data_IF_935108572613
#
_entry.id   IF_935108572613
#
_cell.length_a   1.000
_cell.length_b   1.000
_cell.length_c   1.000
_cell.angle_alpha   90.00
_cell.angle_beta   90.00
_cell.angle_gamma   90.00
#
_symmetry.space_group_name_H-M   'P 1'
#
loop_
_entity.id
_entity.type
_entity.pdbx_description
1 polymer ?
#
# COMPACT_ATOMS: atom_id res chain seq x y z
N UNK A 1 31.30 51.67 1.77
CA UNK A 1 30.69 50.51 2.55
C UNK A 1 28.68 50.93 1.68
N UNK A 2 28.61 49.85 1.05
CA UNK A 2 27.27 49.54 0.82
C UNK A 2 27.22 47.69 0.33
N UNK A 3 26.44 46.74 0.90
CA UNK A 3 26.74 45.64 0.29
C UNK A 3 25.76 45.07 -0.68
N UNK A 4 26.45 44.21 -1.72
CA UNK A 4 25.92 43.54 -3.15
C UNK A 4 25.19 42.25 -2.36
N UNK A 5 24.10 41.34 -2.91
CA UNK A 5 22.74 40.95 -2.42
C UNK A 5 23.09 39.58 -2.11
N UNK A 6 22.41 38.80 -1.17
CA UNK A 6 22.02 37.41 -1.02
C UNK A 6 21.52 37.10 -1.86
N UNK A 7 22.49 36.00 -2.42
CA UNK A 7 21.39 34.99 -3.23
C UNK A 7 21.69 33.77 -2.28
N UNK A 8 20.34 32.65 -2.57
CA UNK A 8 20.42 31.64 -1.65
C UNK A 8 21.26 30.55 -2.40
N UNK A 9 22.38 29.88 -1.61
CA UNK A 9 23.14 28.74 -1.65
C UNK A 9 22.18 27.22 -1.91
N UNK A 10 21.51 26.99 -3.04
CA UNK A 10 20.52 26.13 -3.08
C UNK A 10 21.75 24.79 -3.61
N UNK A 11 22.88 24.29 -2.67
CA UNK A 11 23.77 23.33 -3.10
C UNK A 11 23.42 21.83 -2.95
N UNK A 12 22.61 21.68 -3.77
CA UNK A 12 22.68 20.03 -4.34
C UNK A 12 21.80 19.98 -6.05
N UNK A 13 22.83 19.44 -6.94
CA UNK A 13 22.27 18.36 -7.75
C UNK A 13 23.51 17.81 -8.38
N UNK A 14 24.08 17.09 -7.58
CA UNK A 14 25.11 15.48 -8.62
C UNK A 14 25.16 14.54 -7.68
N UNK A 15 25.19 14.56 -6.37
CA UNK A 15 25.26 13.74 -5.67
C UNK A 15 24.05 12.70 -5.39
N UNK A 16 22.84 13.56 -5.87
CA UNK A 16 21.75 12.76 -5.68
C UNK A 16 21.29 12.09 -7.08
N UNK A 17 21.55 12.63 -8.11
CA UNK A 17 21.43 12.15 -9.28
C UNK A 17 22.36 10.96 -9.26
N UNK A 18 23.72 10.71 -8.86
CA UNK A 18 24.51 10.13 -8.32
C UNK A 18 24.40 8.74 -7.52
N UNK A 19 23.70 9.13 -6.63
CA UNK A 19 23.25 7.97 -6.23
C UNK A 19 21.56 7.35 -6.31
N UNK A 20 20.53 7.98 -6.78
CA UNK A 20 19.61 7.76 -7.46
C UNK A 20 20.26 6.48 -8.23
N UNK A 21 21.25 7.43 -9.60
CA UNK A 21 21.28 6.63 -10.60
C UNK A 21 22.36 5.17 -10.17
N UNK A 22 22.94 5.51 -8.71
CA UNK A 22 23.72 4.34 -8.90
C UNK A 22 22.71 3.23 -7.75
N UNK A 23 21.44 3.59 -7.38
CA UNK A 23 20.12 2.84 -7.07
C UNK A 23 19.54 2.47 -8.05
N UNK A 24 19.63 2.92 -9.20
CA UNK A 24 18.39 3.03 -10.48
C UNK A 24 19.49 1.32 -10.74
N UNK A 25 20.51 1.54 -11.21
CA UNK A 25 21.71 0.93 -11.80
C UNK A 25 21.49 -0.66 -11.24
N UNK A 26 22.13 -0.18 -9.76
CA UNK A 26 21.82 -1.22 -8.76
C UNK A 26 20.53 -2.50 -9.04
N UNK A 27 19.09 -1.57 -8.98
CA UNK A 27 18.00 -2.18 -9.06
C UNK A 27 17.68 -2.97 -9.96
N UNK A 28 18.36 -2.03 -11.19
CA UNK A 28 18.01 -2.88 -12.63
C UNK A 28 18.80 -3.92 -12.85
N UNK A 29 20.59 -4.26 -11.88
CA UNK A 29 20.97 -5.26 -12.50
C UNK A 29 20.95 -6.18 -11.41
N UNK A 30 20.02 -5.45 -9.73
CA UNK A 30 19.95 -6.90 -9.35
C UNK A 30 18.31 -7.53 -9.69
N UNK A 31 16.81 -6.67 -9.87
CA UNK A 31 16.37 -7.11 -11.16
C UNK A 31 16.85 -7.52 -12.07
N UNK A 32 17.81 -7.59 -13.29
CA UNK A 32 18.73 -8.26 -13.88
C UNK A 32 18.47 -9.41 -13.67
N UNK A 33 19.50 -9.70 -12.63
CA UNK A 33 19.85 -10.92 -11.98
C UNK A 33 18.65 -11.69 -11.13
N UNK A 34 17.59 -11.04 -10.74
CA UNK A 34 16.66 -11.75 -9.85
C UNK A 34 15.67 -12.46 -11.40
N UNK A 35 15.63 -11.06 -11.81
CA UNK A 35 14.60 -11.68 -13.33
C UNK A 35 14.87 -12.62 -14.24
N UNK A 36 16.46 -11.95 -14.40
CA UNK A 36 17.77 -12.99 -15.06
C UNK A 36 18.37 -14.28 -14.67
N UNK A 37 17.88 -14.67 -13.60
CA UNK A 37 18.63 -15.27 -13.25
C UNK A 37 18.08 -17.05 -13.98
N UNK A 38 18.33 -16.93 -14.93
CA UNK A 38 18.51 -18.94 -15.29
C UNK A 38 18.60 -19.67 -14.36
N UNK A 39 19.10 -19.61 -12.94
CA UNK A 39 19.82 -20.40 -11.79
C UNK A 39 18.58 -20.83 -11.05
N UNK A 40 17.24 -20.17 -11.17
CA UNK A 40 16.22 -20.06 -10.16
C UNK A 40 14.99 -21.12 -10.80
N UNK A 41 15.10 -20.51 -12.30
CA UNK A 41 14.00 -21.21 -13.39
C UNK A 41 14.46 -22.57 -13.66
N UNK A 42 15.26 -22.91 -13.36
CA UNK A 42 16.28 -24.44 -13.96
C UNK A 42 15.98 -25.30 -12.40
N UNK A 43 16.23 -24.89 -11.14
CA UNK A 43 15.95 -25.66 -9.82
C UNK A 43 14.29 -25.71 -9.60
N UNK A 44 14.27 -24.58 -10.42
CA UNK A 44 12.36 -24.43 -10.19
C UNK A 44 11.13 -25.43 -10.77
N UNK A 45 11.59 -25.38 -12.17
CA UNK A 45 11.24 -26.46 -12.97
C UNK A 45 11.33 -28.40 -12.69
N UNK A 46 12.76 -28.36 -12.14
CA UNK A 46 13.11 -29.74 -11.41
C UNK A 46 12.71 -30.23 -10.30
N UNK A 47 12.37 -29.16 -9.42
CA UNK A 47 11.52 -29.61 -7.88
C UNK A 47 10.15 -29.15 -8.31
N UNK A 48 9.49 -28.45 -9.49
CA UNK A 48 8.21 -28.69 -9.62
C UNK A 48 7.48 -29.92 -10.49
N UNK A 49 8.59 -30.50 -11.03
CA UNK A 49 8.35 -31.62 -11.73
C UNK A 49 8.44 -32.83 -10.61
N UNK A 50 8.08 -32.75 -9.33
CA UNK A 50 7.88 -33.66 -8.10
C UNK A 50 6.53 -33.58 -7.69
N UNK A 51 6.02 -33.07 -7.36
CA UNK A 51 4.39 -33.36 -6.71
C UNK A 51 3.94 -32.88 -7.39
N UNK A 52 2.70 -34.20 -7.65
CA UNK A 52 1.40 -34.68 -8.10
C UNK A 52 0.48 -33.52 -7.55
N UNK A 53 0.30 -32.40 -8.36
CA UNK A 53 -1.19 -31.92 -8.71
C UNK A 53 -1.05 -30.74 -9.31
N UNK A 54 -1.02 -31.02 -10.78
CA UNK A 54 -0.28 -29.86 -11.79
C UNK A 54 -1.20 -28.61 -11.81
N UNK A 55 -2.64 -28.58 -11.62
CA UNK A 55 -3.48 -27.62 -11.00
C UNK A 55 -3.06 -26.39 -9.85
N UNK A 56 -3.17 -27.33 -8.66
CA UNK A 56 -2.45 -26.37 -7.82
C UNK A 56 -1.77 -25.42 -7.62
N UNK A 57 -0.81 -26.31 -8.31
CA UNK A 57 0.86 -25.95 -8.43
C UNK A 57 0.64 -24.27 -9.39
N UNK A 58 0.20 -24.30 -10.23
CA UNK A 58 -0.47 -23.25 -11.42
C UNK A 58 -1.09 -22.41 -10.65
N UNK A 59 -2.14 -22.56 -9.74
CA UNK A 59 -3.18 -21.90 -9.19
C UNK A 59 -2.05 -20.90 -8.55
N UNK A 60 -1.60 -21.42 -7.63
CA UNK A 60 -0.65 -21.16 -6.50
C UNK A 60 0.52 -19.89 -7.18
N UNK A 61 0.87 -20.02 -8.38
CA UNK A 61 2.04 -19.24 -9.07
C UNK A 61 1.42 -18.50 -9.70
N UNK A 62 0.61 -18.44 -10.12
CA UNK A 62 -0.98 -17.15 -10.60
C UNK A 62 -1.47 -16.40 -9.06
N UNK A 63 -1.55 -17.08 -7.83
CA UNK A 63 -2.44 -16.31 -6.85
C UNK A 63 -1.81 -15.38 -5.93
N UNK A 64 -0.07 -15.92 -6.12
CA UNK A 64 0.94 -15.62 -5.29
C UNK A 64 1.02 -13.66 -6.01
N UNK A 65 1.20 -13.64 -7.08
CA UNK A 65 2.07 -12.29 -7.73
C UNK A 65 0.41 -11.35 -7.51
N UNK A 66 -0.72 -11.89 -7.85
CA UNK A 66 -2.16 -11.38 -7.09
C UNK A 66 -2.24 -10.63 -5.89
N UNK A 67 -1.97 -11.62 -4.75
CA UNK A 67 -1.86 -11.23 -3.62
C UNK A 67 -0.62 -10.38 -3.05
N UNK A 68 0.26 -10.27 -3.70
CA UNK A 68 1.48 -9.47 -3.49
C UNK A 68 1.05 -8.00 -3.87
N UNK A 69 0.30 -7.98 -5.41
CA UNK A 69 -0.17 -6.85 -5.42
C UNK A 69 -1.28 -6.09 -4.93
N UNK A 70 -1.85 -6.94 -4.19
CA UNK A 70 -3.42 -6.60 -3.47
C UNK A 70 -2.62 -6.61 -2.08
N UNK A 71 -1.55 -6.98 -1.61
CA UNK A 71 -0.62 -6.44 0.04
C UNK A 71 -0.68 -5.26 -0.49
N UNK A 72 0.22 -4.46 -1.43
CA UNK A 72 1.01 -3.41 -1.83
C UNK A 72 -0.25 -2.29 -1.95
N UNK A 73 -1.29 -2.97 -2.44
CA UNK A 73 -2.80 -1.91 -2.56
C UNK A 73 -3.12 -1.09 -1.75
N UNK A 74 -3.13 -2.33 -0.34
CA UNK A 74 -3.77 -2.07 0.97
C UNK A 74 -2.80 -1.12 1.55
N UNK A 75 -1.29 -1.22 1.54
CA UNK A 75 -0.20 -0.76 2.26
C UNK A 75 -0.25 0.55 1.62
N UNK A 76 -0.22 0.44 0.30
CA UNK A 76 -0.24 1.84 -0.42
C UNK A 76 -1.85 2.87 -0.04
N UNK A 77 -2.67 2.09 -0.24
CA UNK A 77 -4.16 2.93 -0.02
C UNK A 77 -4.28 3.51 1.37
N UNK A 78 -4.02 2.82 2.41
CA UNK A 78 -3.83 2.98 4.03
C UNK A 78 -2.79 4.40 3.84
N UNK A 79 -1.47 4.26 3.57
CA UNK A 79 -0.86 5.62 3.40
C UNK A 79 -1.40 6.92 2.79
N UNK A 80 -1.84 6.38 1.17
CA UNK A 80 -2.31 7.24 0.51
C UNK A 80 -3.89 8.41 0.87
N UNK A 81 -4.58 7.47 1.65
CA UNK A 81 -5.80 8.14 2.71
C UNK A 81 -5.07 8.18 3.34
N UNK A 82 -4.17 8.12 4.60
CA UNK A 82 -3.94 8.82 5.63
C UNK A 82 -3.50 9.73 5.02
N UNK A 83 -2.43 10.25 4.07
CA UNK A 83 -1.85 11.66 3.71
C UNK A 83 -2.94 12.47 3.01
N UNK A 84 -3.82 12.26 2.84
CA UNK A 84 -4.76 12.80 1.81
C UNK A 84 -6.41 13.13 3.30
N UNK A 85 -5.76 14.42 4.13
CA UNK A 85 -6.69 14.82 5.51
C UNK A 85 -7.80 15.65 4.59
N UNK A 86 -8.90 15.42 5.24
CA UNK A 86 -10.36 15.96 5.43
C UNK A 86 -9.63 17.65 4.68
N UNK A 87 -8.99 18.12 5.79
CA UNK A 87 -8.95 19.59 5.29
C UNK A 87 -8.00 19.85 4.03
N UNK A 88 -7.55 19.00 3.80
CA UNK A 88 -6.68 19.38 2.37
C UNK A 88 -7.68 18.88 1.18
N UNK A 89 -8.56 17.94 1.31
CA UNK A 89 -9.60 17.68 0.39
C UNK A 89 -10.16 18.96 0.04
N UNK A 90 -11.27 19.60 1.11
CA UNK A 90 -11.93 20.29 1.30
C UNK A 90 -11.12 21.67 0.80
N UNK A 91 -9.79 21.68 0.95
CA UNK A 91 -8.87 22.70 0.08
C UNK A 91 -8.87 22.73 -1.49
N UNK A 92 -8.58 21.23 -1.79
CA UNK A 92 -8.61 21.05 -3.30
C UNK A 92 -10.15 20.60 -3.68
N UNK A 93 -11.28 20.72 -3.29
CA UNK A 93 -12.77 20.68 -3.73
C UNK A 93 -13.06 22.31 -4.01
N UNK A 94 -12.15 23.23 -3.35
CA UNK A 94 -12.42 24.64 -3.55
C UNK A 94 -11.27 25.57 -4.54
N UNK A 95 -10.58 24.55 -4.35
CA UNK A 95 -8.95 25.47 -5.25
C UNK A 95 -8.06 24.65 -6.19
N UNK A 96 -8.61 23.36 -6.08
CA UNK A 96 -7.99 22.61 -7.39
C UNK A 96 -8.79 22.50 -8.81
N UNK A 97 -7.82 22.13 -9.82
CA UNK A 97 -8.14 21.49 -10.95
C UNK A 97 -9.47 21.14 -11.02
N UNK A 98 -10.52 20.75 -12.18
CA UNK A 98 -11.52 20.00 -12.23
C UNK A 98 -10.92 19.16 -11.96
N UNK A 99 -10.29 18.50 -12.64
CA UNK A 99 -10.07 16.86 -12.09
C UNK A 99 -9.71 16.87 -10.65
N UNK A 100 -8.94 17.01 -10.09
CA UNK A 100 -8.80 17.10 -8.71
C UNK A 100 -10.35 17.42 -8.04
N UNK A 101 -10.75 18.47 -8.57
CA UNK A 101 -12.37 18.69 -7.70
C UNK A 101 -12.99 17.40 -7.67
N UNK A 102 -13.15 16.48 -9.09
CA UNK A 102 -13.83 15.36 -8.95
C UNK A 102 -13.56 14.42 -8.00
N UNK A 103 -12.19 14.00 -8.04
CA UNK A 103 -11.70 13.36 -7.42
C UNK A 103 -11.72 13.67 -5.59
N UNK A 104 -11.29 15.16 -5.37
CA UNK A 104 -11.93 14.92 -3.77
C UNK A 104 -13.01 14.72 -3.57
N UNK A 105 -14.28 15.29 -4.23
CA UNK A 105 -15.63 14.86 -3.88
C UNK A 105 -15.73 13.67 -3.52
N UNK A 106 -15.35 12.67 -4.72
CA UNK A 106 -14.90 11.03 -4.44
C UNK A 106 -14.88 11.08 -3.22
N UNK A 107 -13.52 10.88 -2.84
CA UNK A 107 -12.50 10.83 -1.70
C UNK A 107 -13.45 10.61 -0.12
N UNK A 108 -13.99 12.05 -0.65
CA UNK A 108 -14.74 12.96 1.15
C UNK A 108 -15.72 11.95 1.74
N UNK A 109 -16.46 11.26 1.03
CA UNK A 109 -17.37 10.69 1.98
C UNK A 109 -17.37 9.32 2.65
N UNK A 110 -15.93 8.89 2.14
CA UNK A 110 -15.49 7.22 2.20
C UNK A 110 -14.19 8.36 3.44
N UNK A 111 -13.52 9.45 3.54
CA UNK A 111 -12.39 9.97 4.27
C UNK A 111 -13.84 10.16 6.20
N UNK A 112 -14.80 10.72 5.86
CA UNK A 112 -15.77 11.26 6.50
C UNK A 112 -15.93 10.00 7.84
N UNK A 113 -15.30 8.88 7.72
CA UNK A 113 -15.13 7.99 8.87
C UNK A 113 -13.93 7.12 8.67
N UNK A 114 -12.98 8.07 8.66
CA UNK A 114 -11.47 8.43 8.86
C UNK A 114 -10.91 7.02 9.67
N UNK A 115 -11.19 6.39 10.81
CA UNK A 115 -11.02 5.70 11.80
C UNK A 115 -11.52 4.62 11.80
N UNK A 116 -12.46 4.39 11.26
CA UNK A 116 -13.28 2.78 10.32
C UNK A 116 -12.17 2.28 9.54
N UNK A 117 -12.29 3.65 8.62
CA UNK A 117 -11.27 2.94 6.79
C UNK A 117 -10.00 2.54 7.67
N UNK A 118 -8.95 3.79 8.48
CA UNK A 118 -7.90 2.98 8.48
C UNK A 118 -7.98 2.07 9.11
N UNK A 119 -8.82 1.59 10.50
CA UNK A 119 -8.63 0.33 10.91
C UNK A 119 -9.09 -0.74 10.10
N UNK A 120 -9.53 -0.65 8.83
CA UNK A 120 -10.20 -1.92 8.08
C UNK A 120 -8.90 -2.03 6.94
N UNK A 121 -8.40 -0.68 6.48
CA UNK A 121 -7.20 -0.50 5.77
C UNK A 121 -6.22 -1.69 6.50
N UNK A 122 -5.73 -1.19 7.60
CA UNK A 122 -4.42 -1.54 8.52
C UNK A 122 -4.55 -3.36 8.47
N UNK A 123 -6.50 -3.65 9.39
CA UNK A 123 -6.43 -5.00 9.00
C UNK A 123 -6.13 -5.72 8.11
N UNK A 124 -6.94 -5.22 6.94
CA UNK A 124 -7.00 -6.46 5.94
C UNK A 124 -5.27 -6.18 5.13
N UNK A 125 -4.64 -5.16 5.08
CA UNK A 125 -3.36 -5.42 5.06
C UNK A 125 -2.62 -6.20 5.87
N UNK A 126 -2.63 -6.31 7.07
CA UNK A 126 -1.36 -7.24 8.44
C UNK A 126 -2.61 -8.23 7.66
N UNK A 127 -3.68 -8.97 7.28
CA UNK A 127 -3.86 -10.47 6.97
C UNK A 127 -3.40 -10.86 6.03
N UNK A 128 -3.24 -9.81 4.89
CA UNK A 128 -2.89 -10.17 3.81
C UNK A 128 -0.81 -10.09 3.94
N UNK A 129 -0.32 -9.24 4.08
CA UNK A 129 0.82 -9.20 5.02
C UNK A 129 1.12 -10.79 5.94
N UNK A 130 0.31 -10.96 6.62
CA UNK A 130 0.67 -12.45 7.51
C UNK A 130 0.48 -13.79 6.47
N UNK A 131 -0.47 -13.52 5.83
CA UNK A 131 -1.24 -14.55 5.04
C UNK A 131 -0.12 -14.90 4.00
N UNK A 132 0.54 -13.77 3.25
CA UNK A 132 1.41 -14.07 1.84
C UNK A 132 2.44 -14.84 2.31
N UNK A 133 3.73 -14.60 3.48
CA UNK A 133 4.65 -15.47 3.56
C UNK A 133 3.79 -16.68 4.00
N UNK A 134 3.03 -17.70 4.47
CA UNK A 134 2.69 -18.42 5.18
C UNK A 134 2.10 -19.57 3.36
N UNK A 135 1.71 -18.68 2.52
CA UNK A 135 1.34 -19.21 1.69
C UNK A 135 2.24 -19.57 0.53
N UNK A 136 3.65 -18.81 0.68
CA UNK A 136 4.87 -18.48 -0.31
C UNK A 136 5.83 -19.68 0.28
N UNK A 137 5.45 -19.95 1.81
CA UNK A 137 6.54 -21.14 2.05
C UNK A 137 6.32 -22.21 1.29
N UNK A 138 5.69 -23.20 1.41
CA UNK A 138 5.59 -24.53 0.41
C UNK A 138 6.43 -24.33 -1.20
N UNK A 139 6.14 -23.38 -1.81
CA UNK A 139 6.72 -23.12 -3.26
C UNK A 139 8.06 -22.50 -3.17
N UNK A 140 8.90 -21.83 -2.03
CA UNK A 140 10.00 -21.56 -2.04
C UNK A 140 11.44 -22.26 -1.84
N UNK A 141 10.57 -24.03 -1.25
CA UNK A 141 11.86 -24.59 -1.03
C UNK A 141 12.61 -24.27 0.28
N UNK A 142 12.75 -25.76 0.90
CA UNK A 142 13.19 -25.03 2.66
C UNK A 142 14.73 -25.63 2.97
N UNK A 143 15.58 -23.66 2.15
CA UNK A 143 16.46 -23.51 2.58
C UNK A 143 16.00 -22.42 3.16
N UNK A 144 17.02 -21.94 4.49
CA UNK A 144 16.55 -20.76 5.35
C UNK A 144 17.33 -19.59 4.60
N UNK A 145 18.29 -19.85 4.01
CA UNK A 145 19.33 -18.38 3.16
C UNK A 145 18.08 -18.40 1.97
N UNK A 146 17.48 -19.00 1.00
CA UNK A 146 16.70 -18.92 0.18
C UNK A 146 15.51 -18.12 0.98
N UNK A 147 14.49 -18.67 1.49
CA UNK A 147 13.83 -17.72 2.24
C UNK A 147 13.81 -16.37 2.76
N UNK A 148 15.08 -16.19 3.49
CA UNK A 148 15.37 -15.00 3.43
C UNK A 148 15.29 -13.78 2.29
N UNK A 149 16.12 -14.70 1.28
CA UNK A 149 16.34 -13.51 0.02
C UNK A 149 14.94 -13.39 -0.80
N UNK A 150 13.99 -14.65 -0.93
CA UNK A 150 12.62 -14.48 -0.99
C UNK A 150 11.82 -13.42 -0.21
N UNK A 151 12.22 -13.47 0.71
CA UNK A 151 10.82 -12.41 1.52
C UNK A 151 11.43 -11.19 1.52
N UNK A 152 12.67 -10.88 1.39
CA UNK A 152 12.74 -9.83 1.02
C UNK A 152 13.00 -8.88 -0.27
N UNK A 153 12.78 -9.95 -1.31
CA UNK A 153 12.53 -8.93 -2.56
C UNK A 153 11.32 -9.29 -2.59
N UNK A 154 10.13 -10.20 -1.89
CA UNK A 154 8.76 -9.56 -1.99
C UNK A 154 8.21 -8.67 -1.20
N UNK A 155 8.98 -7.69 0.07
CA UNK A 155 8.50 -6.72 0.27
C UNK A 155 8.83 -5.93 -0.30
N UNK A 156 9.99 -5.53 -1.18
CA UNK A 156 10.34 -4.46 -1.69
C UNK A 156 9.61 -4.24 -2.74
N UNK A 157 8.65 -5.32 -3.27
CA UNK A 157 7.92 -5.33 -5.00
C UNK A 157 6.16 -5.44 -4.45
N UNK A 158 6.11 -6.17 -3.32
CA UNK A 158 4.76 -5.75 -2.88
C UNK A 158 4.53 -5.05 -1.70
N UNK A 159 5.72 -3.71 -0.74
CA UNK A 159 5.37 -2.90 0.01
C UNK A 159 5.79 -1.72 -0.45
N UNK A 160 6.90 -1.91 -0.61
CA UNK A 160 7.67 -0.57 -0.66
C UNK A 160 7.73 0.57 -1.87
N UNK A 161 7.29 -0.45 -3.15
CA UNK A 161 7.04 0.10 -4.34
C UNK A 161 6.07 0.34 -4.12
N UNK A 162 4.98 -0.15 -3.97
CA UNK A 162 3.25 0.15 -4.42
C UNK A 162 2.98 1.12 -3.47
N UNK A 163 3.52 1.16 -2.20
CA UNK A 163 3.26 2.35 -1.09
C UNK A 163 4.11 3.78 -1.86
N UNK A 164 4.88 3.54 -2.13
CA UNK A 164 5.69 5.02 -2.40
C UNK A 164 5.18 5.38 -4.18
N UNK A 165 4.15 4.89 -4.69
CA UNK A 165 3.59 5.08 -5.80
C UNK A 165 2.08 5.86 -5.42
N UNK A 166 1.42 5.28 -4.62
CA UNK A 166 0.53 5.81 -3.46
C UNK A 166 0.84 6.61 -2.55
N UNK A 167 1.98 7.18 -2.38
CA UNK A 167 1.90 8.56 -1.79
C UNK A 167 1.89 9.65 -2.08
N UNK A 168 2.60 9.52 -3.84
CA UNK A 168 2.77 10.19 -5.01
C UNK A 168 1.33 10.56 -6.00
N UNK A 169 0.67 9.48 -5.69
CA UNK A 169 -0.54 9.87 -6.66
C UNK A 169 -1.62 9.06 -5.99
N UNK A 170 -1.78 9.63 -4.66
CA UNK A 170 -2.66 9.42 -3.78
C UNK A 170 -4.23 9.71 -4.09
N UNK A 171 -4.13 10.98 -4.38
CA UNK A 171 -5.63 11.31 -4.95
C UNK A 171 -5.77 10.88 -6.44
N UNK A 172 -4.98 10.47 -6.94
CA UNK A 172 -5.91 9.79 -8.30
C UNK A 172 -6.37 8.22 -8.09
N UNK A 173 -5.40 8.19 -7.33
CA UNK A 173 -5.34 6.36 -7.41
C UNK A 173 -6.39 6.13 -6.02
N UNK A 174 -6.44 6.75 -5.46
CA UNK A 174 -7.51 7.03 -4.04
C UNK A 174 -8.97 6.96 -4.56
N UNK A 175 -9.30 8.04 -5.37
CA UNK A 175 -10.17 8.11 -6.46
C UNK A 175 -10.91 7.53 -6.90
N UNK A 176 -10.07 6.57 -7.60
CA UNK A 176 -10.14 5.47 -8.55
C UNK A 176 -10.94 4.37 -7.78
N UNK A 177 -10.30 4.06 -6.13
CA UNK A 177 -9.96 2.97 -5.64
C UNK A 177 -10.88 3.07 -4.62
N UNK A 178 -11.71 4.35 -4.81
CA UNK A 178 -13.28 4.23 -3.69
C UNK A 178 -14.37 3.47 -3.61
N UNK A 179 -14.44 2.75 -5.16
CA UNK A 179 -15.56 2.21 -5.02
C UNK A 179 -15.16 0.20 -4.61
N UNK A 180 -13.08 0.20 -4.31
CA UNK A 180 -13.28 -0.76 -4.17
C UNK A 180 -12.66 -1.18 -2.99
N UNK A 181 -12.13 0.51 -1.89
CA UNK A 181 -12.29 0.96 -0.37
C UNK A 181 -13.61 0.75 0.15
N UNK A 182 -14.60 0.96 -0.57
CA UNK A 182 -16.12 0.71 -0.06
C UNK A 182 -16.65 -0.77 0.18
N UNK A 183 -15.94 -1.18 -0.90
CA UNK A 183 -16.65 -3.09 -0.74
C UNK A 183 -15.20 -3.63 0.42
N UNK A 184 -14.37 -3.00 0.83
CA UNK A 184 -13.36 -4.10 2.11
C UNK A 184 -14.20 -3.09 3.39
N UNK A 185 -14.59 -2.06 3.27
CA UNK A 185 -15.42 -1.99 4.54
C UNK A 185 -16.64 -2.43 5.16
N UNK A 186 -17.30 -2.40 3.53
CA UNK A 186 -18.69 -3.53 3.80
C UNK A 186 -17.86 -5.01 4.08
N UNK A 187 -17.12 -5.45 3.89
CA UNK A 187 -16.75 -6.86 4.23
C UNK A 187 -16.17 -7.20 5.45
N UNK A 188 -15.62 -6.26 5.39
CA UNK A 188 -14.43 -6.14 6.94
C UNK A 188 -15.34 -5.56 8.11
N UNK A 189 -16.31 -4.39 7.83
CA UNK A 189 -16.71 -3.64 8.94
C UNK A 189 -17.42 -4.23 9.97
N UNK A 190 -18.05 -5.69 9.78
CA UNK A 190 -18.20 -6.66 11.00
C UNK A 190 -16.95 -7.12 11.85
N UNK A 191 -15.91 -7.09 11.71
CA UNK A 191 -14.88 -7.63 12.55
C UNK A 191 -13.90 -6.08 13.18
N UNK A 192 -14.22 -4.94 11.82
CA UNK A 192 -13.42 -3.62 12.31
C UNK A 192 -13.89 -2.82 12.99
N UNK A 193 -15.64 -3.00 12.82
CA UNK A 193 -16.59 -2.11 14.08
C UNK A 193 -15.82 -2.61 15.24
N UNK A 194 -15.67 -3.29 16.01
CA UNK A 194 -15.43 -3.83 17.59
C UNK A 194 -13.80 -3.06 18.01
N UNK A 195 -13.30 -3.60 16.64
CA UNK A 195 -11.54 -3.37 16.43
C UNK A 195 -11.48 -1.76 16.92
N UNK A 196 -12.40 -0.86 15.94
CA UNK A 196 -12.42 0.29 15.95
C UNK A 196 -12.98 1.21 16.92
N UNK A 197 -14.07 0.42 18.02
CA UNK A 197 -14.56 0.30 19.19
C UNK A 197 -13.44 0.84 19.94
N UNK A 198 -12.65 -0.16 20.38
CA UNK A 198 -11.87 -0.71 21.38
C UNK A 198 -10.52 0.20 20.59
N UNK A 199 -9.96 0.28 19.92
CA UNK A 199 -9.39 1.38 19.58
C UNK A 199 -9.28 3.27 20.23
N UNK A 200 -10.83 3.46 19.80
CA UNK A 200 -11.41 4.53 20.12
C UNK A 200 -11.76 4.62 22.05
N UNK A 201 -11.78 3.64 22.81
CA UNK A 201 -11.71 3.46 24.08
C UNK A 201 -10.37 3.40 24.48
N UNK A 202 -9.52 2.60 24.26
CA UNK A 202 -8.21 2.95 24.36
C UNK A 202 -7.02 3.76 23.94
N UNK A 203 -7.64 4.40 23.17
CA UNK A 203 -6.72 6.45 22.63
C UNK A 203 -6.81 6.88 23.52
N UNK A 204 -8.55 7.20 24.30
CA UNK A 204 -8.77 8.24 24.99
C UNK A 204 -9.67 9.08 24.36
N UNK A 205 -10.65 9.66 25.03
CA UNK A 205 -11.45 10.63 24.39
C UNK A 205 -11.08 12.28 23.61
N UNK A 206 -9.62 11.95 23.52
CA UNK A 206 -9.21 12.81 22.43
C UNK A 206 -9.06 13.20 21.06
N UNK A 207 -9.84 12.91 20.59
CA UNK A 207 -10.94 13.56 19.07
C UNK A 207 -12.49 13.51 19.56
N UNK A 208 -12.68 15.01 19.46
CA UNK A 208 -14.25 15.33 19.97
C UNK A 208 -15.37 14.86 19.19
N UNK A 209 -16.43 14.25 19.70
CA UNK A 209 -17.69 14.60 19.43
C UNK A 209 -17.79 14.83 17.93
N UNK A 210 -18.29 14.19 16.99
CA UNK A 210 -19.25 13.67 16.06
C UNK A 210 -19.10 12.59 15.16
N UNK A 211 -19.83 11.67 15.34
CA UNK A 211 -20.41 10.75 14.50
C UNK A 211 -21.21 9.75 14.61
N UNK A 212 -21.70 10.09 16.35
CA UNK A 212 -22.98 9.35 16.83
C UNK A 212 -24.49 9.34 16.77
N UNK A 213 -24.29 10.93 15.88
CA UNK A 213 -25.75 11.77 15.32
C UNK A 213 -25.88 11.66 13.99
N UNK A 214 -25.30 10.90 13.17
CA UNK A 214 -25.75 11.05 11.52
C UNK A 214 -26.22 9.57 11.72
N UNK A 215 -26.27 8.48 12.18
CA UNK A 215 -26.71 7.34 11.85
C UNK A 215 -28.51 7.07 12.64
N UNK A 216 -28.97 7.69 13.16
CA UNK A 216 -29.86 8.01 13.73
C UNK A 216 -31.41 8.90 12.42
N UNK A 217 -30.61 9.21 11.48
CA UNK A 217 -31.71 9.95 10.65
C UNK A 217 -31.89 9.31 9.41
N UNK A 218 -31.01 8.30 8.91
CA UNK A 218 -31.18 7.84 8.01
C UNK A 218 -32.19 6.55 7.72
N UNK A 219 -33.19 6.00 9.05
CA UNK A 219 -34.34 5.46 9.23
C UNK A 219 -35.05 5.98 9.59
N UNK A 220 -35.99 7.43 9.43
CA UNK A 220 -37.55 7.44 9.74
C UNK A 220 -37.62 8.57 8.70
#
# INVERSE_FOLDING_TARGET
MVPAPIHPVSRYPRLTYSLLSLATHQISKFAAHIFGTDTSTTRLRTFVKREEHDGKFIAFACLLPILVLLSGLFAGLTLGYMSLDETQLQVLSISGTPKQKAYAAKIQPVRRNGHLLLVTLLLANMIVNETLPVISEPVLGGGPESVVVSTVLIVIFSEIIPQSLCTRYGLAIGANMVWFVRILIYSMGIVSWPVAKILELVLGQHHGIMYRRAEYYACK
#
